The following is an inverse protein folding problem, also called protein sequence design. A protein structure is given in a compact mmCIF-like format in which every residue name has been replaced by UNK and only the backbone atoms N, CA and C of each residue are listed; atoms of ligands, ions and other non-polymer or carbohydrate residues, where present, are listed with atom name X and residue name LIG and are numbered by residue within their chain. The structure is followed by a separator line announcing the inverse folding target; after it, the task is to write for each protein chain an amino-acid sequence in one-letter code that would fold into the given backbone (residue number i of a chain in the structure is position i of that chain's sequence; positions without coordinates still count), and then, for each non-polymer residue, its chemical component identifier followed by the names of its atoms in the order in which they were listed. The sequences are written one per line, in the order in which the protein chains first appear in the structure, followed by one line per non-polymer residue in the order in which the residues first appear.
data_IF_639985199178
#
_entry.id   IF_639985199178
#
_cell.length_a   1.000
_cell.length_b   1.000
_cell.length_c   1.000
_cell.angle_alpha   90.00
_cell.angle_beta   90.00
_cell.angle_gamma   90.00
#
_symmetry.space_group_name_H-M   'P 1'
#
loop_
_entity.id
_entity.type
_entity.pdbx_description
1 polymer ?
#
# COMPACT_ATOMS: atom_id res chain seq x y z
N UNK A 1 18.51 0.19 12.69
CA UNK A 1 19.17 0.24 11.50
C UNK A 1 19.32 1.37 10.39
N UNK A 2 19.28 2.33 10.64
CA UNK A 2 19.44 3.38 9.88
C UNK A 2 20.59 3.93 10.28
N UNK A 3 21.19 3.87 11.22
CA UNK A 3 22.24 4.09 11.89
C UNK A 3 23.66 3.32 10.75
N UNK A 4 23.20 2.76 9.84
CA UNK A 4 24.23 1.61 9.41
C UNK A 4 24.41 2.31 8.28
N UNK A 5 25.27 2.41 7.47
CA UNK A 5 25.65 2.94 5.78
C UNK A 5 24.96 1.87 4.77
N UNK A 6 24.33 2.31 4.19
CA UNK A 6 23.97 2.19 3.20
C UNK A 6 24.47 0.84 2.70
N UNK A 7 25.65 1.09 2.59
CA UNK A 7 26.44 -0.52 1.67
C UNK A 7 26.96 -1.24 2.53
N UNK A 8 26.60 -0.98 4.15
CA UNK A 8 26.87 -2.16 5.12
C UNK A 8 26.05 -2.90 5.29
N UNK A 9 24.10 -2.30 5.00
CA UNK A 9 23.29 -2.76 5.28
C UNK A 9 23.01 -3.62 3.60
N UNK A 10 23.32 -3.37 2.74
CA UNK A 10 23.59 -4.49 1.55
C UNK A 10 24.19 -5.51 1.81
N UNK A 11 25.25 -5.34 2.37
CA UNK A 11 26.27 -5.82 2.66
C UNK A 11 25.52 -7.23 3.37
N UNK A 12 24.99 -6.80 4.55
CA UNK A 12 24.44 -7.45 5.64
C UNK A 12 23.18 -8.34 4.94
N UNK A 13 22.88 -8.07 3.65
CA UNK A 13 21.98 -8.63 3.04
C UNK A 13 22.34 -10.05 2.21
N UNK A 14 23.53 -9.72 1.49
CA UNK A 14 24.02 -10.58 0.78
C UNK A 14 25.16 -11.54 2.06
N UNK A 15 25.20 -11.18 3.09
CA UNK A 15 25.37 -12.04 4.55
C UNK A 15 24.63 -12.36 4.62
N UNK A 16 23.77 -12.51 5.30
CA UNK A 16 22.44 -13.57 6.13
C UNK A 16 21.74 -14.36 4.72
N UNK A 17 22.07 -14.06 3.17
CA UNK A 17 21.80 -15.09 2.83
C UNK A 17 22.16 -16.09 2.57
N UNK A 18 23.70 -16.32 2.20
CA UNK A 18 25.42 -16.89 1.97
C UNK A 18 25.84 -17.76 3.52
N UNK A 19 25.46 -16.97 4.34
CA UNK A 19 25.84 -17.54 5.57
C UNK A 19 24.98 -17.92 6.83
N UNK A 20 24.92 -19.10 7.72
CA UNK A 20 24.55 -19.12 8.62
C UNK A 20 24.86 -18.43 9.79
N UNK A 21 23.29 -17.78 9.97
CA UNK A 21 23.06 -16.71 10.84
C UNK A 21 23.16 -16.99 12.46
N UNK A 22 23.98 -16.87 13.32
CA UNK A 22 23.29 -16.59 14.56
C UNK A 22 23.14 -15.86 15.81
N UNK A 23 23.12 -16.11 16.64
CA UNK A 23 22.53 -14.38 17.62
C UNK A 23 23.44 -14.89 19.21
N UNK A 24 23.36 -13.88 20.15
CA UNK A 24 24.40 -13.80 21.00
C UNK A 24 25.47 -14.53 21.06
N UNK A 25 26.70 -14.49 19.79
CA UNK A 25 27.92 -14.51 19.53
C UNK A 25 28.47 -13.67 18.31
N UNK A 26 29.55 -13.48 18.20
CA UNK A 26 30.74 -13.00 17.10
C UNK A 26 30.52 -14.23 16.21
N UNK A 27 31.29 -15.23 16.09
CA UNK A 27 31.02 -16.50 15.81
C UNK A 27 31.17 -17.43 16.46
N UNK A 28 30.65 -18.61 16.11
CA UNK A 28 30.14 -20.12 16.75
C UNK A 28 30.81 -20.45 16.10
N UNK A 29 32.44 -21.36 16.62
CA UNK A 29 32.89 -22.32 16.24
C UNK A 29 32.33 -23.66 15.59
N UNK A 30 31.18 -24.12 16.98
CA UNK A 30 30.61 -25.42 16.73
C UNK A 30 29.87 -25.37 15.57
N UNK A 31 28.66 -24.80 15.49
CA UNK A 31 27.91 -24.45 14.39
C UNK A 31 28.48 -24.05 13.15
N UNK A 32 29.70 -23.52 12.69
CA UNK A 32 29.94 -22.39 12.30
C UNK A 32 29.64 -21.67 11.40
N UNK A 33 28.39 -20.81 12.34
CA UNK A 33 27.59 -19.48 12.31
C UNK A 33 28.86 -18.55 12.51
N UNK A 34 27.70 -17.62 12.37
CA UNK A 34 28.16 -15.87 12.31
C UNK A 34 27.41 -15.04 12.69
N UNK A 35 27.67 -13.83 13.48
CA UNK A 35 26.68 -13.10 13.09
C UNK A 35 26.64 -11.83 12.00
N UNK A 36 25.50 -11.44 11.96
CA UNK A 36 25.39 -10.75 10.59
C UNK A 36 25.94 -10.09 10.35
N UNK A 37 26.53 -9.05 11.60
CA UNK A 37 27.59 -7.83 11.27
C UNK A 37 28.89 -8.80 10.77
N UNK A 38 29.36 -9.52 11.14
CA UNK A 38 30.99 -10.47 10.31
C UNK A 38 30.23 -11.13 9.23
N UNK A 39 28.74 -11.47 9.02
CA UNK A 39 28.17 -12.20 7.58
C UNK A 39 28.87 -10.73 6.87
N UNK A 40 28.05 -9.09 6.95
CA UNK A 40 28.08 -8.25 6.60
C UNK A 40 29.81 -7.85 6.13
N UNK A 41 30.46 -7.97 7.15
CA UNK A 41 32.16 -7.74 6.88
C UNK A 41 33.00 -8.69 5.88
N UNK A 42 32.70 -9.68 6.00
CA UNK A 42 32.67 -10.94 4.60
C UNK A 42 32.22 -11.06 3.43
N UNK A 43 31.11 -9.69 3.36
CA UNK A 43 30.22 -9.23 1.64
C UNK A 43 30.70 -8.11 1.68
N UNK A 44 31.90 -7.49 2.23
CA UNK A 44 32.21 -6.01 1.88
C UNK A 44 31.75 -4.66 2.64
N UNK A 45 30.93 -4.92 3.60
CA UNK A 45 30.67 -4.13 4.65
C UNK A 45 31.94 -3.56 5.51
N UNK A 46 31.66 -2.25 6.03
CA UNK A 46 32.65 -1.41 6.69
C UNK A 46 32.21 -0.89 7.50
N UNK A 47 31.82 -1.10 8.89
CA UNK A 47 31.68 -0.88 9.69
C UNK A 47 31.26 -1.12 11.15
N UNK A 48 31.79 -0.62 12.13
CA UNK A 48 32.28 -1.14 13.63
C UNK A 48 31.50 -0.37 14.35
N UNK A 49 29.63 -1.08 14.09
CA UNK A 49 28.66 -0.59 15.31
C UNK A 49 28.44 -1.56 15.89
N UNK A 50 29.01 -1.72 17.08
CA UNK A 50 29.12 -2.31 18.45
C UNK A 50 27.26 -2.35 18.70
N UNK A 51 26.51 -1.11 18.37
CA UNK A 51 25.30 -0.83 19.25
C UNK A 51 24.18 -1.49 18.26
N UNK A 52 24.92 -2.28 17.12
CA UNK A 52 24.15 -3.13 15.93
C UNK A 52 24.14 -4.72 16.61
N UNK A 53 25.01 -5.04 17.43
CA UNK A 53 25.09 -6.50 17.68
C UNK A 53 24.61 -6.54 18.97
N UNK A 54 24.30 -5.58 20.09
CA UNK A 54 23.60 -5.45 21.16
C UNK A 54 21.99 -5.63 20.94
N UNK A 55 21.61 -4.38 19.73
CA UNK A 55 20.09 -4.67 19.13
C UNK A 55 19.80 -5.52 18.66
N UNK A 56 20.93 -6.64 17.67
CA UNK A 56 20.43 -8.02 17.29
C UNK A 56 20.67 -9.24 18.45
N UNK A 57 21.02 -9.09 19.87
CA UNK A 57 20.83 -10.32 20.47
C UNK A 57 19.64 -9.48 21.98
N UNK A 58 19.12 -8.28 21.92
CA UNK A 58 18.56 -7.80 22.20
C UNK A 58 16.91 -8.65 21.52
N UNK A 59 16.88 -8.21 20.49
CA UNK A 59 15.77 -8.26 19.40
C UNK A 59 15.88 -9.96 19.39
N UNK A 60 16.51 -10.63 19.27
CA UNK A 60 16.57 -12.26 19.86
C UNK A 60 16.51 -13.09 21.09
N UNK A 61 16.05 -12.07 22.16
CA UNK A 61 16.45 -12.51 23.40
C UNK A 61 17.59 -13.46 23.60
N UNK A 62 18.69 -13.48 22.85
CA UNK A 62 19.97 -14.53 22.96
C UNK A 62 20.94 -13.93 23.96
N UNK A 63 20.88 -15.50 25.02
CA UNK A 63 21.69 -15.02 26.27
C UNK A 63 23.36 -16.17 26.12
N UNK A 64 23.14 -16.73 24.86
CA UNK A 64 23.86 -17.82 24.30
C UNK A 64 24.48 -17.38 22.97
N UNK A 65 25.39 -18.23 22.38
CA UNK A 65 25.51 -18.62 21.00
C UNK A 65 23.90 -19.33 20.70
N UNK A 66 23.67 -18.54 19.61
CA UNK A 66 22.09 -19.91 19.29
C UNK A 66 22.48 -19.46 17.63
N UNK A 67 21.77 -20.46 16.88
CA UNK A 67 21.20 -20.49 15.74
C UNK A 67 19.66 -19.65 15.70
N UNK A 68 20.45 -18.58 14.75
CA UNK A 68 18.96 -17.58 14.33
C UNK A 68 18.02 -18.71 14.03
N UNK A 69 16.40 -18.24 14.55
CA UNK A 69 15.43 -19.31 14.15
C UNK A 69 15.31 -18.15 11.81
N UNK A 70 14.57 -19.24 11.12
CA UNK A 70 14.00 -18.17 10.20
C UNK A 70 12.92 -17.15 10.07
N UNK A 71 12.01 -17.43 11.34
CA UNK A 71 11.48 -15.59 11.65
C UNK A 71 12.25 -14.76 12.19
N UNK A 72 13.37 -15.20 13.10
CA UNK A 72 14.65 -13.84 12.90
C UNK A 72 15.35 -13.53 11.68
N UNK A 73 15.61 -14.02 11.45
CA UNK A 73 16.07 -13.47 9.91
C UNK A 73 15.80 -12.77 8.89
N UNK A 74 14.14 -13.51 8.86
CA UNK A 74 13.15 -12.89 7.70
C UNK A 74 13.07 -12.03 8.39
N UNK A 75 12.78 -11.33 9.36
CA UNK A 75 12.46 -10.29 10.03
C UNK A 75 13.87 -9.29 9.83
N UNK A 76 14.97 -9.86 10.13
CA UNK A 76 16.00 -8.77 9.93
C UNK A 76 16.40 -8.64 8.23
N UNK A 77 15.82 -9.71 7.32
CA UNK A 77 16.00 -9.33 6.01
C UNK A 77 14.67 -7.93 5.85
N UNK A 78 13.72 -8.22 6.07
CA UNK A 78 12.70 -7.43 6.08
C UNK A 78 12.99 -5.68 6.53
N UNK A 79 13.30 -5.93 7.57
CA UNK A 79 14.28 -4.10 8.28
C UNK A 79 14.85 -3.66 7.33
N UNK A 80 16.04 -4.41 6.75
CA UNK A 80 17.43 -4.03 5.81
C UNK A 80 16.45 -3.85 4.48
N UNK A 81 15.59 -4.29 4.07
CA UNK A 81 15.01 -4.15 2.74
C UNK A 81 14.28 -2.56 2.55
N UNK A 82 13.58 -2.63 3.96
CA UNK A 82 12.32 -1.37 4.31
C UNK A 82 13.43 -0.27 4.36
N UNK A 83 14.75 0.01 4.94
CA UNK A 83 15.67 0.75 5.22
C UNK A 83 16.17 1.38 3.91
N UNK A 84 16.76 0.47 2.88
CA UNK A 84 17.21 0.53 1.68
C UNK A 84 15.87 1.29 1.29
N UNK A 85 14.71 0.66 0.98
CA UNK A 85 13.72 1.44 -0.03
C UNK A 85 13.73 2.59 0.78
N UNK A 86 13.41 2.97 1.54
CA UNK A 86 13.32 4.23 2.28
C UNK A 86 14.19 5.18 1.73
N UNK A 87 15.67 5.46 2.13
CA UNK A 87 16.29 5.94 1.54
C UNK A 87 16.70 6.06 0.13
N UNK A 88 16.46 5.22 -0.49
CA UNK A 88 15.80 4.91 -1.91
C UNK A 88 14.71 6.18 -2.58
N UNK A 89 13.50 6.12 -1.75
CA UNK A 89 12.92 6.93 -2.08
C UNK A 89 13.26 8.21 -1.36
N UNK A 90 13.96 8.49 -0.28
CA UNK A 90 14.47 10.27 0.12
C UNK A 90 15.37 10.34 -1.11
N UNK A 91 16.18 9.67 -1.90
CA UNK A 91 17.20 9.74 -3.07
C UNK A 91 16.36 10.50 -3.99
N UNK A 92 15.01 9.78 -4.77
CA UNK A 92 14.11 10.17 -5.87
C UNK A 92 13.63 11.78 -5.19
N UNK A 93 13.00 11.58 -3.90
CA UNK A 93 12.11 12.61 -3.59
C UNK A 93 13.12 14.17 -3.54
N UNK A 94 14.02 13.56 -2.51
CA UNK A 94 15.25 14.81 -3.09
C UNK A 94 15.87 15.35 -3.89
N UNK A 95 15.29 14.29 -4.93
CA UNK A 95 16.09 15.19 -6.83
C UNK A 95 14.23 15.76 -7.24
N UNK A 96 13.32 15.01 -7.01
CA UNK A 96 12.44 15.48 -7.14
C UNK A 96 11.79 16.38 -6.23
N UNK A 97 12.04 17.94 -6.48
CA UNK A 97 10.93 18.73 -5.31
C UNK A 97 9.94 18.54 -5.70
N UNK A 98 8.65 18.64 -4.30
CA UNK A 98 7.22 19.04 -4.47
C UNK A 98 6.86 20.24 -5.49
N UNK A 99 7.99 21.13 -5.67
CA UNK A 99 7.38 21.87 -6.73
C UNK A 99 7.74 21.64 -7.97
N UNK A 100 8.87 20.78 -8.19
CA UNK A 100 8.99 20.05 -9.63
C UNK A 100 8.43 18.90 -10.01
N UNK A 101 7.34 18.52 -9.07
CA UNK A 101 6.64 17.53 -9.60
C UNK A 101 4.91 18.46 -9.59
N UNK A 102 4.97 19.31 -9.09
CA UNK A 102 3.59 20.07 -8.85
C UNK A 102 3.16 20.71 -10.18
N UNK A 103 4.79 21.22 -10.90
CA UNK A 103 5.33 21.62 -12.38
C UNK A 103 4.84 20.82 -13.64
N UNK A 104 5.33 19.90 -13.22
CA UNK A 104 4.63 18.44 -13.97
C UNK A 104 3.54 18.25 -14.27
N UNK A 105 2.88 18.03 -13.20
CA UNK A 105 1.70 18.16 -13.44
C UNK A 105 0.96 19.22 -13.82
N UNK A 106 1.32 20.44 -13.58
CA UNK A 106 0.67 21.50 -14.55
C UNK A 106 1.16 21.66 -15.89
N UNK A 107 1.81 21.06 -16.45
CA UNK A 107 2.20 20.96 -17.67
C UNK A 107 1.37 19.92 -18.62
N UNK A 108 1.62 19.06 -17.90
CA UNK A 108 0.38 17.30 -17.96
C UNK A 108 -1.24 18.22 -18.81
N UNK A 109 -1.45 18.43 -17.37
CA UNK A 109 -2.67 19.18 -17.61
C UNK A 109 -3.04 20.68 -18.52
N UNK A 110 -1.81 21.00 -18.50
CA UNK A 110 -2.44 22.21 -19.60
C UNK A 110 -1.92 21.39 -21.35
N UNK A 111 -1.36 20.93 -21.50
CA UNK A 111 -1.18 20.13 -22.78
C UNK A 111 -2.74 19.16 -23.03
N UNK A 112 -3.09 18.47 -21.52
CA UNK A 112 -4.00 17.78 -22.04
C UNK A 112 -5.36 18.94 -22.03
N UNK A 113 -5.68 19.73 -21.82
CA UNK A 113 -6.25 21.05 -22.04
C UNK A 113 -6.03 21.28 -23.20
N UNK A 114 -5.19 21.78 -24.03
CA UNK A 114 -4.86 22.33 -25.10
C UNK A 114 -5.31 21.47 -26.06
N UNK A 115 -5.04 20.04 -26.24
CA UNK A 115 -5.50 18.73 -26.33
C UNK A 115 -7.37 18.62 -27.34
N UNK A 116 -7.82 19.18 -25.82
CA UNK A 116 -9.05 19.03 -25.49
C UNK A 116 -9.88 19.86 -26.38
N UNK A 117 -9.15 21.27 -26.46
CA UNK A 117 -9.80 22.72 -27.27
C UNK A 117 -9.58 21.87 -28.71
N UNK A 118 -8.76 21.46 -29.00
CA UNK A 118 -8.22 21.39 -30.62
C UNK A 118 -9.11 20.10 -31.21
N UNK A 119 -9.24 19.17 -29.90
CA UNK A 119 -10.74 18.22 -30.08
C UNK A 119 -12.11 18.73 -30.42
N UNK A 120 -12.29 19.55 -29.46
CA UNK A 120 -13.86 20.04 -29.88
C UNK A 120 -13.75 21.10 -30.54
N UNK A 121 -13.29 21.62 -31.30
CA UNK A 121 -13.36 22.61 -32.53
C UNK A 121 -13.04 21.61 -33.88
N UNK A 122 -12.39 20.40 -34.11
CA UNK A 122 -12.10 19.65 -34.92
C UNK A 122 -13.89 18.98 -34.72
N UNK A 123 -14.79 18.44 -33.50
CA UNK A 123 -15.52 18.05 -33.56
C UNK A 123 -17.05 18.73 -34.03
N UNK A 124 -16.61 20.21 -33.26
CA UNK A 124 -18.02 21.30 -33.87
C UNK A 124 -17.57 21.40 -35.08
N UNK A 125 -16.82 21.78 -36.20
CA UNK A 125 -16.45 21.81 -37.92
C UNK A 125 -17.06 20.39 -38.15
N UNK A 126 -17.73 18.93 -37.57
CA UNK A 126 -18.31 18.07 -37.88
C UNK A 126 -19.59 18.27 -38.47
N UNK A 127 -20.24 18.77 -39.18
CA UNK A 127 -21.65 18.69 -39.50
C UNK A 127 -22.52 17.18 -39.20
N UNK A 128 -22.90 17.64 -37.84
CA UNK A 128 -23.33 16.45 -37.28
C UNK A 128 -24.61 15.63 -37.99
N UNK A 129 -24.21 14.30 -38.67
CA UNK A 129 -24.59 13.33 -39.41
C UNK A 129 -25.95 13.00 -38.16
N UNK A 130 -27.40 13.10 -38.99
CA UNK A 130 -28.35 13.08 -38.38
C UNK A 130 -28.43 11.47 -37.90
N UNK A 131 -28.36 10.68 -36.93
CA UNK A 131 -28.31 9.60 -36.25
C UNK A 131 -29.50 8.98 -36.59
N UNK A 132 -30.69 9.32 -36.75
CA UNK A 132 -31.63 8.62 -37.37
C UNK A 132 -32.89 8.43 -36.01
N UNK A 133 -32.05 8.65 -34.94
CA UNK A 133 -32.55 8.39 -33.24
C UNK A 133 -34.02 9.63 -33.49
N UNK A 134 -35.31 8.93 -34.13
CA UNK A 134 -36.01 10.11 -33.21
C UNK A 134 -36.30 9.87 -31.39
N UNK A 135 -36.83 11.08 -31.56
CA UNK A 135 -36.97 11.14 -29.88
C UNK A 135 -38.08 10.07 -29.45
N UNK A 136 -38.04 9.20 -28.71
CA UNK A 136 -39.11 8.51 -28.28
C UNK A 136 -39.48 8.81 -27.05
N UNK A 137 -38.59 9.71 -26.19
CA UNK A 137 -39.11 9.85 -24.67
C UNK A 137 -40.49 9.85 -24.07
N UNK A 138 -41.79 10.63 -25.09
CA UNK A 138 -43.28 10.15 -25.06
C UNK A 138 -43.62 9.07 -25.10
N UNK A 139 -43.43 7.62 -25.54
CA UNK A 139 -43.09 6.91 -25.55
C UNK A 139 -42.93 5.83 -24.34
N UNK A 140 -41.58 6.15 -24.12
CA UNK A 140 -41.31 5.81 -23.18
C UNK A 140 -41.41 6.25 -21.56
N UNK A 141 -41.94 7.22 -21.14
CA UNK A 141 -42.14 7.61 -20.22
C UNK A 141 -43.80 7.24 -19.51
N UNK A 142 -44.55 5.88 -20.61
CA UNK A 142 -45.54 5.37 -20.06
C UNK A 142 -45.02 3.90 -19.08
N UNK A 143 -43.85 3.52 -19.29
CA UNK A 143 -43.61 2.24 -18.77
C UNK A 143 -42.97 2.50 -17.65
N UNK A 144 -43.57 1.78 -16.33
CA UNK A 144 -42.91 1.62 -15.17
C UNK A 144 -41.52 1.20 -15.20
N UNK A 145 -40.83 1.76 -13.86
CA UNK A 145 -39.55 1.87 -13.96
C UNK A 145 -38.40 1.78 -14.98
N UNK A 146 -38.89 3.16 -15.94
CA UNK A 146 -38.14 4.03 -16.88
C UNK A 146 -37.15 4.54 -16.42
N UNK A 147 -36.71 5.56 -15.33
CA UNK A 147 -36.39 6.89 -14.70
C UNK A 147 -35.12 5.62 -14.05
N UNK A 148 -34.91 4.51 -13.81
CA UNK A 148 -34.02 4.07 -13.35
C UNK A 148 -33.03 3.22 -14.59
N UNK A 149 -33.62 3.09 -15.69
CA UNK A 149 -32.39 2.99 -16.59
C UNK A 149 -32.18 4.29 -17.89
N UNK A 150 -32.06 5.44 -17.51
CA UNK A 150 -31.84 6.06 -17.70
C UNK A 150 -29.46 6.41 -18.05
N UNK A 151 -28.91 5.44 -19.09
CA UNK A 151 -27.98 5.81 -19.52
C UNK A 151 -28.26 7.36 -20.51
N UNK A 152 -28.29 8.41 -20.05
CA UNK A 152 -28.43 9.49 -20.65
C UNK A 152 -28.41 9.61 -22.32
N UNK A 153 -29.16 9.21 -23.28
CA UNK A 153 -29.02 9.13 -24.52
C UNK A 153 -27.80 9.81 -25.50
N UNK A 154 -27.99 11.24 -24.75
CA UNK A 154 -27.23 12.35 -25.22
C UNK A 154 -25.89 12.46 -24.68
N UNK A 155 -24.79 12.34 -25.18
CA UNK A 155 -23.29 11.85 -25.36
C UNK A 155 -23.21 13.16 -24.63
N UNK A 156 -23.35 14.16 -24.84
CA UNK A 156 -23.17 15.90 -24.60
C UNK A 156 -23.94 15.57 -22.76
N UNK A 157 -25.34 15.36 -22.47
CA UNK A 157 -25.47 15.23 -21.13
C UNK A 157 -24.83 14.21 -20.68
N UNK A 158 -24.59 13.16 -21.07
CA UNK A 158 -23.74 12.29 -20.36
C UNK A 158 -22.29 12.98 -19.82
N UNK A 159 -21.54 13.27 -20.87
CA UNK A 159 -20.26 13.85 -20.25
C UNK A 159 -20.73 15.05 -19.15
N UNK A 160 -21.58 16.03 -19.67
CA UNK A 160 -22.18 17.29 -18.73
C UNK A 160 -21.95 16.55 -17.35
N UNK A 161 -22.77 15.05 -17.37
CA UNK A 161 -22.70 14.38 -15.87
C UNK A 161 -21.84 14.13 -15.33
N UNK A 162 -20.80 13.54 -16.27
CA UNK A 162 -19.90 12.72 -16.06
C UNK A 162 -18.62 13.91 -14.90
N UNK A 163 -18.72 14.94 -15.91
CA UNK A 163 -17.71 16.28 -15.46
C UNK A 163 -18.48 16.98 -13.85
N UNK A 164 -19.55 17.00 -14.09
CA UNK A 164 -20.40 17.26 -12.52
C UNK A 164 -20.22 16.30 -11.15
N UNK A 165 -20.22 15.12 -11.42
CA UNK A 165 -20.17 13.88 -10.90
C UNK A 165 -18.45 13.86 -10.38
N UNK A 166 -17.55 14.38 -11.02
CA UNK A 166 -15.89 14.20 -10.97
C UNK A 166 -15.55 15.29 -10.13
N UNK A 167 -16.59 16.76 -9.91
CA UNK A 167 -16.02 17.87 -8.84
C UNK A 167 -16.65 17.50 -8.25
N UNK A 168 -17.74 16.66 -7.85
CA UNK A 168 -18.75 16.60 -6.66
C UNK A 168 -17.66 15.91 -6.04
N UNK A 169 -16.94 14.64 -6.48
CA UNK A 169 -16.10 13.12 -5.84
C UNK A 169 -14.68 14.01 -5.83
N UNK A 170 -14.20 14.86 -6.41
CA UNK A 170 -13.17 15.83 -5.81
C UNK A 170 -13.09 16.70 -4.61
N UNK A 171 -14.58 17.14 -4.45
CA UNK A 171 -14.69 18.43 -3.79
C UNK A 171 -14.91 17.85 -1.97
N UNK A 172 -15.49 16.27 -2.45
CA UNK A 172 -15.68 15.05 -1.11
C UNK A 172 -14.04 14.81 -0.92
N UNK A 173 -13.39 14.39 -1.86
CA UNK A 173 -11.92 13.91 -1.07
C UNK A 173 -11.27 15.25 -0.44
N UNK A 174 -11.53 16.24 -0.81
CA UNK A 174 -10.58 17.55 -0.47
C UNK A 174 -11.26 17.87 1.03
N UNK A 175 -12.59 17.99 1.23
CA UNK A 175 -13.39 17.98 2.47
C UNK A 175 -13.27 16.96 3.37
N UNK A 176 -12.69 15.68 3.00
CA UNK A 176 -12.37 14.70 3.87
C UNK A 176 -10.86 14.55 4.27
N UNK A 177 -10.20 15.32 3.36
CA UNK A 177 -8.65 15.56 3.58
C UNK A 177 -8.38 16.88 4.81
N UNK A 178 -9.47 17.93 4.42
CA UNK A 178 -9.47 18.89 5.41
C UNK A 178 -9.46 18.87 6.88
N UNK A 179 -10.94 17.62 6.87
CA UNK A 179 -11.97 17.65 8.24
C UNK A 179 -11.60 16.42 8.24
N UNK A 180 -10.51 15.91 9.30
CA UNK A 180 -10.14 14.06 9.05
C UNK A 180 -11.49 13.61 10.47
N UNK A 181 -11.80 14.90 11.07
CA UNK A 181 -12.95 14.84 12.42
C UNK A 181 -14.32 14.00 11.94
N UNK A 182 -14.45 14.12 11.01
CA UNK A 182 -15.68 13.93 10.21
C UNK A 182 -16.02 12.32 9.69
N UNK A 183 -14.82 12.05 8.79
CA UNK A 183 -14.81 10.65 7.96
C UNK A 183 -15.55 9.78 9.09
N UNK A 184 -16.69 8.84 7.90
CA UNK A 184 -17.36 7.86 8.63
C UNK A 184 -16.73 6.72 9.36
N UNK A 185 -16.65 6.89 10.63
CA UNK A 185 -15.78 5.49 10.76
C UNK A 185 -16.51 3.81 10.66
N UNK A 186 -15.79 3.40 10.36
CA UNK A 186 -15.84 1.81 8.75
C UNK A 186 -16.87 1.37 10.11
N UNK A 187 -17.93 0.90 10.04
CA UNK A 187 -19.33 0.66 10.76
C UNK A 187 -18.76 -1.29 10.96
N UNK A 188 -18.12 -1.32 11.74
CA UNK A 188 -17.91 -2.76 12.04
C UNK A 188 -18.89 -3.47 12.64
N UNK A 189 -19.08 -3.91 11.34
CA UNK A 189 -20.50 -5.18 11.41
C UNK A 189 -20.45 -6.23 12.20
N UNK A 190 -20.99 -5.82 13.85
CA UNK A 190 -20.63 -7.09 14.92
C UNK A 190 -21.79 -7.99 14.18
N UNK A 191 -20.86 -9.44 13.66
CA UNK A 191 -22.06 -10.25 13.66
C UNK A 191 -22.01 -11.33 15.07
N UNK A 192 -23.04 -11.23 15.64
CA UNK A 192 -23.12 -12.20 16.62
C UNK A 192 -23.16 -13.10 16.66
N UNK A 193 -22.16 -14.63 17.12
CA UNK A 193 -22.56 -15.35 16.94
C UNK A 193 -22.30 -16.01 18.27
N UNK A 194 -23.20 -16.56 18.90
CA UNK A 194 -23.24 -17.44 20.29
C UNK A 194 -24.86 -18.44 19.55
N UNK A 195 -24.40 -19.84 19.50
CA UNK A 195 -24.04 -20.75 20.54
C UNK A 195 -23.80 -21.58 20.56
N UNK A 196 -22.66 -22.19 20.79
CA UNK A 196 -21.79 -23.28 21.03
C UNK A 196 -22.31 -24.13 21.88
N UNK A 197 -22.35 -25.39 21.71
CA UNK A 197 -23.08 -26.29 22.16
C UNK A 197 -22.29 -26.61 23.60
N UNK A 198 -23.43 -26.82 24.63
CA UNK A 198 -22.15 -27.37 26.12
C UNK A 198 -22.97 -29.37 26.01
N UNK A 199 -22.22 -29.84 25.77
CA UNK A 199 -22.60 -31.52 26.46
C UNK A 199 -22.90 -31.53 27.36
N UNK A 200 -23.77 -32.07 28.70
CA UNK A 200 -24.16 -32.46 29.69
C UNK A 200 -23.74 -34.05 29.67
N UNK A 201 -22.88 -34.76 30.09
CA UNK A 201 -22.74 -36.12 30.63
C UNK A 201 -22.55 -36.01 32.20
N UNK A 202 -22.91 -37.14 32.58
CA UNK A 202 -22.81 -37.95 33.90
C UNK A 202 -23.78 -36.82 35.03
N UNK A 203 -24.75 -37.69 36.12
CA UNK A 203 -24.33 -38.96 36.89
C UNK A 203 -25.60 -39.43 37.62
N UNK A 204 -25.97 -40.61 37.80
CA UNK A 204 -27.08 -41.56 38.43
C UNK A 204 -27.12 -40.83 39.84
N UNK A 205 -27.93 -41.18 40.67
CA UNK A 205 -27.64 -41.84 42.02
C UNK A 205 -28.94 -43.13 41.77
N UNK A 206 -28.18 -44.16 42.57
CA UNK A 206 -29.10 -45.13 42.94
C UNK A 206 -29.34 -45.70 44.19
N UNK A 207 -30.44 -45.77 44.39
CA UNK A 207 -30.39 -46.64 46.63
C UNK A 207 -29.96 -45.91 47.62
N UNK A 208 -31.00 -45.61 47.93
CA UNK A 208 -31.54 -46.12 49.19
C UNK A 208 -32.90 -47.07 49.26
#
# INVERSE_FOLDING_TARGET
MDALPRHSREAMLRGIESNRIIAGAYVDPGSGGVCPMLAAHRNGGRTDLAGFARSWDIFTGARKARRATRREVDALRGYLEMSLIAEGDEYLTARESISDAAERIRRERADHRASAVVAETVEASRERVPTGERNRDRELRGRRLWSWMRPTRRYDVYRERLAAASVEHAEQGATDLLDPAEAPMPVTRRHGGQLAQTERAEASPGRV
#
